data_IF_669534123187
#
_entry.id   IF_669534123187
#
_cell.length_a   1.000
_cell.length_b   1.000
_cell.length_c   1.000
_cell.angle_alpha   90.00
_cell.angle_beta   90.00
_cell.angle_gamma   90.00
#
_symmetry.space_group_name_H-M   'P 1'
#
loop_
_entity.id
_entity.type
_entity.pdbx_description
1 polymer ?
#
# COMPACT_ATOMS: atom_id res chain seq x y z
N UNK A 1 -21.63 13.07 13.63
CA UNK A 1 -20.64 13.05 13.05
C UNK A 1 -20.71 12.93 12.01
N UNK A 2 -20.01 13.75 10.54
CA UNK A 2 -20.32 13.74 9.37
C UNK A 2 -19.54 12.63 8.80
N UNK A 3 -20.48 11.91 7.81
CA UNK A 3 -19.73 10.68 7.70
C UNK A 3 -18.12 10.45 7.18
N UNK A 4 -17.69 11.73 6.42
CA UNK A 4 -16.56 12.24 6.43
C UNK A 4 -15.56 12.48 7.33
N UNK A 5 -16.15 12.91 8.41
CA UNK A 5 -15.21 12.97 9.54
C UNK A 5 -14.96 11.73 10.34
N UNK A 6 -15.59 10.80 9.96
CA UNK A 6 -15.13 9.85 11.06
C UNK A 6 -14.44 8.99 10.33
N UNK A 7 -14.34 8.81 8.54
CA UNK A 7 -13.72 7.93 8.18
C UNK A 7 -12.43 8.97 7.82
N UNK A 8 -12.04 10.19 7.87
CA UNK A 8 -10.61 10.46 8.28
C UNK A 8 -10.47 10.34 9.40
N UNK A 9 -10.95 10.24 10.89
CA UNK A 9 -10.36 9.68 11.87
C UNK A 9 -9.67 8.35 12.21
N UNK A 10 -10.72 7.44 11.19
CA UNK A 10 -9.68 6.14 11.07
C UNK A 10 -9.10 6.04 10.17
N UNK A 11 -8.92 6.75 9.44
CA UNK A 11 -8.07 6.72 7.86
C UNK A 11 -6.34 7.09 9.34
N UNK A 12 -6.63 8.29 9.86
CA UNK A 12 -5.26 8.93 10.64
C UNK A 12 -4.93 7.80 11.85
N UNK A 13 -5.41 6.95 12.44
CA UNK A 13 -5.68 6.38 13.76
C UNK A 13 -5.07 4.64 12.53
N UNK A 14 -5.36 4.39 11.90
CA UNK A 14 -4.75 3.23 10.84
C UNK A 14 -3.19 3.73 10.38
N UNK A 15 -3.19 4.75 9.87
CA UNK A 15 -2.06 5.60 9.33
C UNK A 15 -1.22 5.44 10.63
N UNK A 16 -1.45 6.13 11.79
CA UNK A 16 -0.77 6.11 13.11
C UNK A 16 -0.12 4.68 13.48
N UNK A 17 -1.12 3.62 14.01
CA UNK A 17 -1.02 2.32 14.27
C UNK A 17 0.22 1.77 13.24
N UNK A 18 0.05 1.61 11.78
CA UNK A 18 0.95 1.02 10.84
C UNK A 18 2.30 1.42 10.83
N UNK A 19 2.44 2.89 11.01
CA UNK A 19 3.46 3.86 11.15
C UNK A 19 4.85 3.47 12.20
N UNK A 20 3.79 3.55 13.49
CA UNK A 20 4.42 3.00 14.50
C UNK A 20 5.06 1.37 14.52
N UNK A 21 3.91 0.75 13.66
CA UNK A 21 4.46 -0.61 13.74
C UNK A 21 6.27 -1.15 13.15
N UNK A 22 5.82 -0.21 11.95
CA UNK A 22 7.10 0.22 10.86
C UNK A 22 8.19 0.15 11.53
N UNK A 23 8.01 1.55 12.25
CA UNK A 23 9.02 2.30 12.96
C UNK A 23 9.89 1.37 13.78
N UNK A 24 8.84 0.52 14.64
CA UNK A 24 9.45 -0.56 15.80
C UNK A 24 10.49 -1.57 14.76
N UNK A 25 10.02 -1.54 13.74
CA UNK A 25 10.62 -2.97 13.26
C UNK A 25 12.34 -2.03 12.36
N UNK A 26 12.15 -0.89 12.17
CA UNK A 26 13.09 -0.08 11.24
C UNK A 26 12.83 -0.08 9.69
N UNK A 27 11.45 -0.13 9.31
CA UNK A 27 11.22 -0.39 7.83
C UNK A 27 10.69 1.07 7.74
N UNK A 28 10.75 1.62 8.29
CA UNK A 28 10.78 2.91 7.99
C UNK A 28 11.28 4.65 8.50
N UNK A 29 11.75 5.15 7.92
CA UNK A 29 12.26 6.60 8.82
C UNK A 29 11.16 6.71 10.05
N UNK A 30 12.27 7.88 11.05
CA UNK A 30 11.24 8.60 11.71
C UNK A 30 10.67 9.60 11.61
N UNK A 31 11.26 10.22 10.69
CA UNK A 31 10.32 11.30 9.46
C UNK A 31 9.68 10.66 8.22
N UNK A 32 8.47 11.25 7.93
CA UNK A 32 7.36 10.55 6.64
C UNK A 32 8.24 11.04 5.81
N UNK A 33 8.45 10.18 4.64
CA UNK A 33 9.04 10.77 3.23
C UNK A 33 7.64 11.83 2.37
N UNK A 34 8.21 12.95 1.39
CA UNK A 34 7.47 13.94 1.03
C UNK A 34 6.68 12.31 0.04
N UNK A 35 5.48 12.59 0.08
CA UNK A 35 4.49 11.50 -0.85
C UNK A 35 3.58 12.07 -1.93
N UNK A 36 4.48 13.29 -2.05
CA UNK A 36 3.39 14.28 -3.30
C UNK A 36 3.50 13.87 -4.45
N UNK A 37 4.44 13.30 -4.84
CA UNK A 37 4.44 12.71 -5.90
C UNK A 37 3.27 10.96 -6.07
N UNK A 38 3.81 10.41 -5.38
CA UNK A 38 3.16 8.75 -4.89
C UNK A 38 1.78 9.47 -4.87
N UNK A 39 1.31 10.25 -4.26
CA UNK A 39 -0.44 10.73 -4.38
C UNK A 39 -0.91 11.36 -5.37
N UNK A 40 -0.42 11.91 -6.09
CA UNK A 40 -0.58 12.17 -7.77
C UNK A 40 -1.34 11.42 -8.61
N UNK A 41 -0.58 10.02 -8.37
CA UNK A 41 -0.79 9.01 -9.12
C UNK A 41 -2.44 7.96 -8.52
N UNK A 42 -2.31 8.01 -7.12
CA UNK A 42 -3.08 7.16 -6.05
C UNK A 42 -4.43 6.81 -6.72
N UNK A 43 -5.14 7.83 -7.29
CA UNK A 43 -6.29 7.74 -8.25
C UNK A 43 -6.77 6.94 -9.29
N UNK A 44 -5.79 6.97 -9.96
CA UNK A 44 -5.69 5.89 -10.74
C UNK A 44 -4.86 4.51 -10.43
N UNK A 45 -4.58 4.31 -10.09
CA UNK A 45 -3.90 3.49 -9.34
C UNK A 45 -5.00 2.21 -8.49
N UNK A 46 -6.00 3.22 -7.51
CA UNK A 46 -6.53 2.95 -6.90
C UNK A 46 -7.79 2.30 -7.74
N UNK A 47 -8.10 3.09 -8.71
CA UNK A 47 -9.38 2.45 -9.32
C UNK A 47 -9.03 1.29 -10.35
N UNK A 48 -7.79 1.19 -10.75
CA UNK A 48 -7.66 -0.14 -11.53
C UNK A 48 -7.85 -1.40 -10.82
N UNK A 49 -7.01 -0.88 -9.52
CA UNK A 49 -6.90 -2.12 -8.43
C UNK A 49 -8.25 -2.39 -7.94
N UNK A 50 -9.27 -1.66 -7.96
CA UNK A 50 -10.69 -1.79 -7.12
C UNK A 50 -11.71 -3.07 -7.95
N UNK A 51 -11.62 -3.30 -9.04
CA UNK A 51 -11.97 -4.37 -9.22
C UNK A 51 -11.31 -5.65 -9.02
N UNK A 52 -10.25 -5.89 -8.78
CA UNK A 52 -9.50 -7.13 -8.51
C UNK A 52 -9.48 -7.56 -6.70
N UNK A 53 -9.44 -6.24 -6.02
CA UNK A 53 -9.66 -6.23 -4.91
C UNK A 53 -10.63 -6.77 -3.76
N UNK A 54 -11.49 -5.72 -4.83
CA UNK A 54 -13.33 -5.82 -4.21
C UNK A 54 -13.33 -7.60 -4.18
N UNK A 55 -12.76 -8.35 -5.25
CA UNK A 55 -13.26 -9.67 -5.55
C UNK A 55 -12.56 -10.66 -4.69
N UNK A 56 -11.26 -10.12 -4.53
CA UNK A 56 -10.56 -11.39 -3.78
C UNK A 56 -11.01 -10.59 -2.42
N UNK A 57 -11.68 -9.39 -1.69
CA UNK A 57 -11.49 -9.52 -0.62
C UNK A 57 -12.38 -10.05 0.87
N UNK A 58 -13.64 -10.81 -0.20
CA UNK A 58 -14.76 -11.79 0.40
C UNK A 58 -13.78 -12.72 1.34
N UNK A 59 -13.06 -13.59 0.31
CA UNK A 59 -12.33 -14.52 0.99
C UNK A 59 -10.36 -14.39 1.45
N UNK A 60 -9.84 -13.38 0.83
CA UNK A 60 -9.00 -13.43 0.89
C UNK A 60 -8.68 -11.85 1.26
N UNK A 61 -9.05 -10.85 2.09
CA UNK A 61 -9.26 -9.68 3.07
C UNK A 61 -7.99 -9.59 3.36
N UNK A 62 -6.86 -10.68 3.30
CA UNK A 62 -5.23 -9.65 4.22
C UNK A 62 -4.31 -9.96 2.90
N UNK A 63 -4.87 -10.93 1.64
CA UNK A 63 -3.90 -10.53 0.45
C UNK A 63 -4.79 -9.56 -0.28
N UNK A 64 -6.27 -9.36 -0.52
CA UNK A 64 -6.45 -7.90 -0.75
C UNK A 64 -5.85 -6.58 -0.32
N UNK A 65 -5.49 -7.09 0.74
CA UNK A 65 -5.17 -5.43 1.69
C UNK A 65 -3.50 -5.43 1.34
N UNK A 66 -3.36 -6.54 1.48
CA UNK A 66 -1.54 -6.23 1.56
C UNK A 66 -0.50 -5.91 -0.10
N UNK A 67 -2.14 -6.47 -1.25
CA UNK A 67 -1.26 -6.37 -2.27
C UNK A 67 -0.79 -4.74 -2.88
N UNK A 68 -1.82 -4.16 -1.99
CA UNK A 68 -1.64 -2.84 -2.56
C UNK A 68 -0.31 -2.26 -1.54
N UNK A 69 0.01 -2.68 -0.65
CA UNK A 69 1.72 -2.27 -0.13
C UNK A 69 3.06 -3.09 -1.06
N UNK A 70 2.50 -4.19 -1.63
CA UNK A 70 3.90 -4.57 -3.04
C UNK A 70 3.67 -3.19 -3.74
N UNK A 71 2.41 -2.52 -4.50
CA UNK A 71 1.75 -1.65 -5.38
C UNK A 71 2.76 -0.32 -5.05
N UNK A 72 2.49 -0.37 -4.02
CA UNK A 72 3.17 0.91 -3.37
C UNK A 72 4.56 1.09 -2.84
N UNK A 73 5.10 -0.10 -2.95
CA UNK A 73 6.86 -0.24 -3.11
C UNK A 73 7.35 -0.87 -4.77
N UNK A 74 6.29 -1.19 -5.59
CA UNK A 74 6.73 -1.09 -7.37
C UNK A 74 6.89 0.36 -7.89
N UNK A 75 5.43 1.13 -7.62
CA UNK A 75 5.40 2.35 -7.70
C UNK A 75 7.18 3.18 -7.61
N UNK A 76 7.39 3.10 -6.16
CA UNK A 76 8.30 3.93 -5.74
C UNK A 76 9.50 3.44 -6.56
N UNK A 77 9.88 1.99 -6.57
CA UNK A 77 11.01 1.40 -7.05
C UNK A 77 11.36 2.31 -8.73
N UNK A 78 10.01 2.20 -9.23
CA UNK A 78 9.64 2.30 -10.85
C UNK A 78 9.76 4.27 -10.83
N UNK A 79 9.41 4.53 -10.10
CA UNK A 79 9.58 6.31 -10.15
C UNK A 79 10.89 6.27 -9.71
N UNK A 80 11.90 5.92 -9.41
CA UNK A 80 13.33 6.05 -8.93
C UNK A 80 13.90 6.14 -10.12
N UNK A 81 13.73 4.62 -10.50
CA UNK A 81 14.13 4.70 -11.79
C UNK A 81 14.06 5.46 -13.37
N UNK A 82 12.72 6.12 -13.51
CA UNK A 82 11.94 6.56 -14.81
C UNK A 82 10.64 7.04 -14.26
N UNK A 83 10.79 8.65 -13.27
CA UNK A 83 9.77 9.29 -13.19
C UNK A 83 8.75 9.52 -13.81
N UNK A 84 9.40 10.48 -15.18
CA UNK A 84 8.75 10.52 -16.49
C UNK A 84 8.01 9.44 -17.35
N UNK A 85 8.43 8.47 -17.81
CA UNK A 85 7.36 7.24 -18.20
C UNK A 85 6.61 6.84 -16.77
N UNK A 86 6.34 7.02 -15.46
CA UNK A 86 5.62 6.72 -14.56
C UNK A 86 4.10 7.81 -14.90
N UNK A 87 4.84 8.78 -14.95
CA UNK A 87 3.65 10.03 -15.17
C UNK A 87 2.76 9.53 -16.54
N UNK A 88 3.49 9.58 -17.46
CA UNK A 88 3.16 9.18 -18.55
C UNK A 88 2.28 8.09 -18.94
N UNK A 89 2.34 7.07 -18.22
CA UNK A 89 2.01 5.56 -18.21
C UNK A 89 -0.10 5.57 -17.89
N UNK A 90 -0.47 5.06 -19.00
CA UNK A 90 -2.32 5.00 -18.38
C UNK A 90 -2.85 4.18 -17.32
N UNK A 91 -1.96 3.33 -17.08
CA UNK A 91 -2.76 2.49 -16.25
C UNK A 91 -1.35 1.90 -15.45
N UNK A 92 -0.54 2.29 -14.45
CA UNK A 92 0.53 1.70 -13.61
C UNK A 92 0.00 0.47 -13.00
N UNK A 93 -1.50 -0.17 -12.76
CA UNK A 93 -1.49 -1.56 -11.54
C UNK A 93 -1.71 -2.47 -12.58
N UNK A 94 -2.15 -1.98 -13.81
CA UNK A 94 -2.86 -2.96 -14.82
C UNK A 94 -1.43 -3.85 -15.65
N UNK A 95 -0.13 -2.86 -15.36
CA UNK A 95 0.97 -3.24 -15.95
C UNK A 95 2.13 -4.04 -15.10
N UNK A 96 1.50 -3.76 -13.88
CA UNK A 96 2.34 -5.12 -13.20
C UNK A 96 1.35 -6.23 -12.58
N UNK A 97 0.34 -6.28 -12.91
CA UNK A 97 -0.93 -7.44 -13.20
C UNK A 97 -0.98 -8.45 -13.95
N UNK A 98 -0.47 -7.38 -15.09
CA UNK A 98 -0.86 -8.28 -16.45
C UNK A 98 0.33 -9.37 -16.34
N UNK A 99 1.48 -9.32 -15.84
CA UNK A 99 2.81 -9.55 -15.94
C UNK A 99 2.59 -11.24 -16.01
N UNK A 100 2.14 -11.65 -14.48
CA UNK A 100 1.89 -12.98 -13.79
C UNK A 100 0.48 -13.11 -13.01
N UNK A 101 -0.57 -11.89 -13.63
CA UNK A 101 -1.64 -12.10 -12.87
C UNK A 101 -1.74 -11.47 -11.59
N UNK A 102 -2.88 -11.50 -11.26
CA UNK A 102 -3.24 -11.41 -9.70
C UNK A 102 -2.89 -11.49 -8.29
N UNK A 103 -2.61 -12.93 -8.82
CA UNK A 103 -2.58 -14.19 -7.54
C UNK A 103 -0.44 -14.19 -7.20
N UNK A 104 -0.28 -14.00 -7.94
CA UNK A 104 1.41 -14.29 -8.38
C UNK A 104 1.67 -12.64 -8.45
N UNK A 105 1.73 -11.74 -7.89
CA UNK A 105 1.61 -10.48 -8.17
C UNK A 105 2.78 -9.75 -6.74
N UNK A 106 3.15 -10.60 -5.78
CA UNK A 106 3.71 -10.40 -5.03
C UNK A 106 5.11 -11.13 -4.70
N UNK A 107 4.85 -12.29 -5.85
CA UNK A 107 6.28 -12.57 -6.65
C UNK A 107 6.76 -12.27 -7.71
N UNK A 108 6.00 -11.22 -8.61
CA UNK A 108 6.73 -10.71 -9.71
C UNK A 108 7.52 -9.35 -9.31
N UNK A 109 6.59 -8.67 -8.25
CA UNK A 109 6.93 -7.19 -7.65
C UNK A 109 8.31 -7.71 -6.92
N UNK A 110 8.57 -8.70 -5.88
CA UNK A 110 9.55 -8.75 -4.92
C UNK A 110 10.72 -9.49 -5.74
N UNK A 111 10.36 -10.08 -7.03
CA UNK A 111 11.79 -11.00 -8.03
C UNK A 111 12.28 -10.26 -8.59
N UNK A 112 11.15 -9.30 -9.39
CA UNK A 112 11.48 -8.76 -11.04
C UNK A 112 11.80 -7.88 -10.81
N UNK A 113 10.73 -6.46 -9.62
CA UNK A 113 11.33 -5.40 -9.63
C UNK A 113 11.96 -5.32 -8.51
N UNK A 114 11.59 -5.83 -7.63
CA UNK A 114 12.47 -4.96 -6.05
C UNK A 114 13.74 -6.01 -6.44
N UNK A 115 13.97 -7.11 -7.46
CA UNK A 115 15.00 -7.91 -7.58
C UNK A 115 15.59 -8.50 -6.17
N UNK A 116 14.63 -8.67 -5.00
CA UNK A 116 15.17 -9.31 -3.75
C UNK A 116 15.55 -10.56 -3.07
N UNK A 117 16.48 -10.93 -2.73
CA UNK A 117 17.02 -12.45 -2.25
C UNK A 117 15.76 -13.45 -1.69
N UNK A 118 16.34 -14.51 -1.79
CA UNK A 118 14.99 -15.32 -1.15
C UNK A 118 14.73 -15.10 0.79
N UNK A 119 16.07 -14.97 1.29
CA UNK A 119 15.71 -14.38 2.65
C UNK A 119 14.90 -12.96 3.12
N UNK A 120 15.22 -11.96 2.26
CA UNK A 120 14.53 -10.60 2.19
C UNK A 120 12.83 -10.88 1.71
N UNK A 121 12.61 -11.81 0.35
CA UNK A 121 11.75 -11.50 0.16
C UNK A 121 10.36 -12.58 1.02
N UNK A 122 10.84 -13.39 2.01
CA UNK A 122 10.18 -13.88 2.81
C UNK A 122 10.04 -12.58 4.35
N UNK A 123 11.26 -12.34 4.70
CA UNK A 123 10.95 -11.40 5.66
C UNK A 123 9.73 -10.16 5.00
N UNK A 124 9.74 -9.78 4.01
CA UNK A 124 9.05 -8.61 3.47
C UNK A 124 7.70 -9.00 3.26
N UNK A 125 7.48 -10.51 2.93
CA UNK A 125 5.98 -10.79 2.88
C UNK A 125 5.19 -10.86 4.23
N UNK A 126 5.95 -11.94 5.07
CA UNK A 126 5.52 -11.52 6.55
C UNK A 126 5.38 -9.96 6.97
N UNK A 127 6.33 -8.74 6.86
CA UNK A 127 6.24 -7.30 7.09
C UNK A 127 4.59 -6.99 6.36
N UNK A 128 4.44 -7.19 5.58
CA UNK A 128 3.09 -7.36 4.89
C UNK A 128 2.43 -8.03 5.01
N UNK A 129 1.88 -8.89 5.56
CA UNK A 129 0.92 -9.95 6.24
C UNK A 129 0.94 -9.28 7.20
N UNK A 130 1.92 -8.59 8.19
CA UNK A 130 1.42 -8.50 9.34
C UNK A 130 0.71 -7.16 9.44
N UNK A 131 1.21 -5.93 8.85
CA UNK A 131 0.36 -4.99 8.29
C UNK A 131 -0.84 -4.92 7.69
N UNK A 132 -0.78 -5.97 6.44
CA UNK A 132 -2.64 -6.66 6.12
C UNK A 132 -3.46 -6.90 7.33
N UNK A 133 -2.60 -7.85 8.07
CA UNK A 133 -3.59 -8.40 9.25
C UNK A 133 -4.08 -6.48 9.95
N UNK A 134 -2.70 -6.41 10.66
CA UNK A 134 -3.73 -4.89 11.31
C UNK A 134 -4.61 -3.62 10.30
N UNK A 135 -4.84 -3.87 9.39
CA UNK A 135 -5.92 -3.39 7.94
C UNK A 135 -7.01 -4.07 8.43
N UNK A 136 -6.78 -4.77 8.51
CA UNK A 136 -8.28 -6.11 8.09
C UNK A 136 -8.65 -5.88 9.73
N UNK A 137 -7.97 -6.20 10.42
CA UNK A 137 -8.48 -5.42 12.05
C UNK A 137 -9.07 -4.63 12.29
N UNK A 138 -8.56 -3.50 11.58
CA UNK A 138 -9.26 -1.72 12.15
C UNK A 138 -10.74 -1.83 11.09
N UNK A 139 -10.47 -2.72 9.94
CA UNK A 139 -11.73 -2.71 9.18
C UNK A 139 -13.30 -3.54 9.88
N UNK A 140 -12.42 -4.55 11.15
CA UNK A 140 -13.59 -5.59 11.34
C UNK A 140 -14.03 -4.79 13.08
N UNK A 141 -13.24 -3.52 13.18
CA UNK A 141 -13.13 -3.43 14.50
C UNK A 141 -14.79 -2.23 14.61
N UNK A 142 -14.72 -1.35 13.23
CA UNK A 142 -15.45 -0.75 12.81
C UNK A 142 -17.17 -1.39 12.89
N UNK A 143 -16.82 -2.68 12.41
CA UNK A 143 -18.05 -3.24 12.78
C UNK A 143 -18.97 -2.81 11.25
N UNK A 144 -18.95 -2.29 10.08
CA UNK A 144 -19.27 -1.74 9.30
C UNK A 144 -20.29 -3.12 8.66
N UNK A 145 -21.81 -2.28 7.82
CA UNK A 145 -22.81 -3.34 7.17
C UNK A 145 -21.96 -3.52 5.70
N UNK A 146 -22.47 -5.18 5.43
CA UNK A 146 -21.16 -5.27 4.59
C UNK A 146 -22.13 -5.32 3.04
N UNK A 147 -20.74 -4.63 2.35
CA UNK A 147 -21.64 -3.88 1.52
C UNK A 147 -22.17 -2.34 1.26
N UNK A 148 -22.21 -1.91 2.46
CA UNK A 148 -22.36 -0.49 2.51
C UNK A 148 -21.82 0.32 2.14
N UNK A 149 -21.81 1.63 1.83
CA UNK A 149 -20.65 2.40 1.03
C UNK A 149 -19.60 3.00 2.38
N UNK A 150 -20.20 2.98 3.24
CA UNK A 150 -19.23 3.38 4.16
C UNK A 150 -18.37 2.11 4.40
N UNK A 151 -18.62 1.03 4.09
CA UNK A 151 -17.49 0.04 4.28
C UNK A 151 -16.49 -0.12 3.16
N UNK A 152 -17.01 0.42 2.21
CA UNK A 152 -16.38 0.82 0.59
C UNK A 152 -15.30 1.44 1.11
N UNK A 153 -15.46 3.13 1.59
CA UNK A 153 -15.12 4.12 1.50
C UNK A 153 -13.56 3.55 2.53
N UNK A 154 -13.85 3.04 3.79
CA UNK A 154 -13.60 2.61 4.84
C UNK A 154 -12.01 1.67 4.42
N UNK A 155 -12.45 0.43 2.81
CA UNK A 155 -11.41 -0.03 2.28
C UNK A 155 -10.32 0.66 1.72
N UNK A 156 -11.27 1.79 0.95
CA UNK A 156 -10.50 2.41 0.04
C UNK A 156 -9.40 3.47 0.94
N UNK A 157 -10.07 3.45 1.85
CA UNK A 157 -8.70 4.59 2.88
C UNK A 157 -7.96 3.65 3.83
N UNK A 158 -8.20 2.65 3.81
CA UNK A 158 -7.07 0.99 3.88
C UNK A 158 -6.06 0.62 2.92
N UNK A 159 -6.60 0.81 2.02
CA UNK A 159 -5.65 0.62 0.45
C UNK A 159 -4.68 1.71 0.27
N UNK A 160 -5.64 2.71 0.73
CA UNK A 160 -4.29 4.08 0.94
C UNK A 160 -3.73 4.47 1.74
N UNK A 161 -3.67 3.31 2.77
CA UNK A 161 -2.29 3.59 3.74
C UNK A 161 -1.69 2.65 2.98
N UNK A 162 -2.26 1.07 3.18
CA UNK A 162 -0.97 0.41 2.71
C UNK A 162 -0.24 0.69 1.46
N UNK A 163 -0.55 1.04 0.55
CA UNK A 163 -0.04 1.74 -0.35
C UNK A 163 1.10 2.93 -0.13
N UNK A 164 0.47 3.94 0.60
CA UNK A 164 2.02 4.91 1.13
C UNK A 164 2.49 3.82 2.59
N UNK A 165 2.34 2.89 2.67
CA UNK A 165 3.27 2.42 3.55
C UNK A 165 4.73 1.58 2.55
N UNK A 166 3.85 1.14 2.19
CA UNK A 166 4.78 0.64 0.62
C UNK A 166 5.65 1.42 0.07
N UNK A 167 4.78 2.31 -0.16
CA UNK A 167 6.07 3.51 -0.69
C UNK A 167 7.08 4.15 -0.06
N UNK A 168 6.78 4.18 1.37
CA UNK A 168 7.83 4.34 2.04
C UNK A 168 8.82 3.38 2.84
N UNK A 169 8.39 2.20 2.99
CA UNK A 169 9.07 1.10 2.86
C UNK A 169 10.37 1.54 1.70
N UNK A 170 9.85 0.91 0.60
CA UNK A 170 11.02 1.14 -0.42
C UNK A 170 11.69 2.35 -0.57
N UNK A 171 10.88 3.45 -0.27
CA UNK A 171 11.64 4.62 -0.18
C UNK A 171 13.41 4.19 0.46
N UNK A 172 12.85 4.01 1.82
CA UNK A 172 14.21 4.17 3.29
C UNK A 172 14.76 2.98 2.32
N UNK A 173 14.10 1.49 2.28
CA UNK A 173 14.98 0.77 1.51
C UNK A 173 16.11 1.30 0.20
N UNK A 174 15.96 2.10 -0.51
CA UNK A 174 16.82 2.66 -2.03
C UNK A 174 17.59 3.64 -1.18
N UNK A 175 17.50 3.67 0.41
CA UNK A 175 18.62 5.00 1.06
C UNK A 175 18.22 6.52 0.89
N UNK A 176 16.50 6.44 0.60
CA UNK A 176 15.81 8.00 1.52
C UNK A 176 16.47 8.06 2.46
N UNK A 177 17.04 9.25 2.85
CA UNK A 177 17.40 9.85 4.46
C UNK A 177 16.14 11.04 4.43
N UNK A 178 14.74 11.33 5.54
CA UNK A 178 14.37 12.38 5.65
C UNK A 178 14.71 13.10 6.14
N UNK A 179 16.03 14.08 6.15
CA UNK A 179 16.42 15.12 7.22
C UNK A 179 15.99 16.21 6.87
N UNK A 180 15.30 16.67 7.75
CA UNK A 180 15.04 18.50 8.00
C UNK A 180 15.76 19.13 7.26
N UNK A 181 15.27 20.12 5.97
CA UNK A 181 16.14 20.89 5.52
C UNK A 181 16.09 21.88 7.04
N UNK A 182 16.98 22.53 7.23
CA UNK A 182 17.03 23.03 8.18
C UNK A 182 17.10 24.93 7.62
#
# INVERSE_FOLDING_TARGET
MEINQYIDKYEEKLHSQLWQFLQSKKEVDVMEPDATDFESVWQQICTSYLPDGVREFEGYATVSVGWMMYVGMAIAMQWDNDWEKCKSQPDMYTTLRDVRGYDCMDEYISEDILKLKPNDNKALAKLINDCAQMGVHALQREMFEPGSPLAFHAYVRTLHQMYLMGVAVQLLKMGYKMTRIG
#
